data_IF_905362324270
#
_entry.id   IF_905362324270
#
_cell.length_a   1.000
_cell.length_b   1.000
_cell.length_c   1.000
_cell.angle_alpha   90.00
_cell.angle_beta   90.00
_cell.angle_gamma   90.00
#
_symmetry.space_group_name_H-M   'P 1'
#
loop_
_entity.id
_entity.type
_entity.pdbx_description
1 polymer ?
#
# COMPACT_ATOMS: atom_id res chain seq x y z
N UNK A 1 70.73 -22.62 47.82
CA UNK A 1 70.16 -22.63 46.11
C UNK A 1 69.07 -22.61 46.40
N UNK A 2 68.46 -21.37 45.78
CA UNK A 2 67.02 -21.19 45.82
C UNK A 2 65.65 -22.14 45.21
N UNK A 3 65.04 -22.54 46.08
CA UNK A 3 63.61 -23.16 45.54
C UNK A 3 62.60 -22.26 44.57
N UNK A 4 62.27 -22.06 43.46
CA UNK A 4 61.32 -21.68 42.56
C UNK A 4 60.34 -21.97 43.07
N UNK A 5 59.49 -21.43 43.63
CA UNK A 5 58.03 -20.99 43.86
C UNK A 5 57.12 -20.84 42.63
N UNK A 6 56.76 -22.00 41.73
CA UNK A 6 55.82 -21.52 40.62
C UNK A 6 54.58 -20.59 40.68
N UNK A 7 53.96 -20.05 40.69
CA UNK A 7 52.85 -18.80 40.39
C UNK A 7 52.14 -19.80 40.26
N UNK A 8 51.09 -20.25 40.90
CA UNK A 8 49.40 -20.50 39.74
C UNK A 8 49.24 -19.92 39.34
N UNK A 9 48.85 -19.52 37.97
CA UNK A 9 47.96 -19.00 37.31
C UNK A 9 46.28 -18.87 37.51
N UNK A 10 45.63 -18.09 37.83
CA UNK A 10 44.20 -18.18 37.81
C UNK A 10 43.63 -18.32 37.15
N UNK A 11 43.10 -19.19 36.84
CA UNK A 11 41.41 -19.26 35.51
C UNK A 11 40.75 -17.67 35.75
N UNK A 12 41.12 -16.93 34.80
CA UNK A 12 40.12 -16.46 34.07
C UNK A 12 38.49 -16.67 34.10
N UNK A 13 37.42 -17.21 34.70
CA UNK A 13 36.11 -17.23 34.76
C UNK A 13 35.99 -16.04 32.72
N UNK A 14 34.95 -17.21 32.27
CA UNK A 14 34.58 -16.36 31.32
C UNK A 14 34.00 -14.56 31.72
N UNK A 15 34.36 -13.72 30.87
CA UNK A 15 33.27 -12.31 31.17
C UNK A 15 32.21 -12.44 30.99
N UNK A 16 30.98 -12.91 32.00
CA UNK A 16 29.80 -12.92 31.56
C UNK A 16 29.43 -11.34 31.93
N UNK A 17 29.99 -10.52 31.35
CA UNK A 17 29.50 -9.25 31.50
C UNK A 17 29.33 -8.59 30.38
N UNK A 18 28.12 -8.54 29.99
CA UNK A 18 27.17 -7.58 29.11
C UNK A 18 27.32 -6.87 29.82
N UNK A 19 28.07 -5.94 29.40
CA UNK A 19 28.01 -4.35 29.79
C UNK A 19 26.41 -3.39 29.82
N UNK A 20 25.31 -3.88 30.47
CA UNK A 20 23.90 -2.91 30.17
C UNK A 20 24.11 -1.77 30.92
N UNK A 21 23.63 -0.53 30.23
CA UNK A 21 23.49 0.60 30.63
C UNK A 21 23.14 0.38 31.61
N UNK A 22 23.61 0.80 33.13
CA UNK A 22 23.03 0.65 34.34
C UNK A 22 22.53 2.21 35.04
N UNK A 23 22.11 3.10 33.61
CA UNK A 23 20.99 3.72 34.25
C UNK A 23 19.94 3.96 33.82
N UNK A 24 18.52 3.73 34.43
CA UNK A 24 17.30 3.60 33.48
C UNK A 24 16.17 4.51 33.24
N UNK A 25 17.68 6.19 33.60
CA UNK A 25 16.97 6.98 32.79
C UNK A 25 17.30 6.99 31.52
N UNK A 26 18.06 6.48 30.76
CA UNK A 26 19.02 5.87 29.49
C UNK A 26 18.48 5.03 28.58
N UNK A 27 17.68 4.07 29.59
CA UNK A 27 16.87 3.12 29.03
C UNK A 27 16.29 3.44 28.09
N UNK A 28 16.08 2.97 26.84
CA UNK A 28 14.88 3.29 25.82
C UNK A 28 13.45 2.81 26.62
N UNK A 29 12.52 4.00 26.77
CA UNK A 29 11.55 4.01 27.03
C UNK A 29 10.13 3.77 25.93
N UNK A 30 9.75 2.66 25.24
CA UNK A 30 9.24 2.44 24.49
C UNK A 30 8.30 3.68 24.31
N UNK A 31 7.15 4.04 25.46
CA UNK A 31 5.92 4.60 25.91
C UNK A 31 6.80 6.22 25.80
N UNK A 32 7.74 6.90 25.72
CA UNK A 32 8.17 8.32 25.54
C UNK A 32 8.40 8.11 23.90
N UNK A 33 8.41 6.99 22.80
CA UNK A 33 8.55 7.07 21.67
C UNK A 33 7.82 6.25 20.16
N UNK A 34 6.68 5.69 21.48
CA UNK A 34 5.26 5.32 20.96
C UNK A 34 4.25 6.79 20.04
N UNK A 35 3.80 6.40 18.74
CA UNK A 35 3.29 7.04 18.34
C UNK A 35 1.72 7.00 18.97
N UNK A 36 1.09 8.02 19.39
CA UNK A 36 -0.34 7.94 19.36
C UNK A 36 -1.37 7.19 18.07
N UNK A 37 -1.56 5.89 18.17
CA UNK A 37 -1.86 4.94 17.42
C UNK A 37 -3.70 4.91 17.59
N UNK A 38 -4.52 5.33 16.58
CA UNK A 38 -5.90 4.71 17.08
C UNK A 38 -6.28 3.60 16.95
N UNK A 39 -7.04 2.75 18.06
CA UNK A 39 -7.23 1.42 18.34
C UNK A 39 -7.92 0.93 17.43
N UNK A 40 -8.57 1.49 16.79
CA UNK A 40 -8.99 0.54 15.56
C UNK A 40 -9.68 1.14 14.57
N UNK A 41 -9.41 0.61 13.13
CA UNK A 41 -9.42 1.16 12.00
C UNK A 41 -10.14 0.27 11.08
N UNK A 42 -11.62 0.65 10.46
CA UNK A 42 -12.20 -0.31 8.91
C UNK A 42 -11.26 -0.18 7.32
N UNK A 43 -10.62 1.17 7.72
CA UNK A 43 -9.83 1.25 6.72
C UNK A 43 -8.10 2.01 7.21
N UNK A 44 -7.13 1.70 6.49
CA UNK A 44 -6.09 2.42 6.24
C UNK A 44 -5.85 2.51 4.77
N UNK A 45 -5.69 3.82 4.42
CA UNK A 45 -5.45 4.49 3.27
C UNK A 45 -3.78 4.95 2.62
N UNK A 46 -2.65 3.90 2.31
CA UNK A 46 -1.65 4.20 2.54
C UNK A 46 -1.26 4.64 1.03
N UNK A 47 -0.69 5.70 1.01
CA UNK A 47 -0.05 7.09 -0.25
C UNK A 47 -1.20 7.52 -0.70
N UNK A 48 -2.22 7.94 0.46
CA UNK A 48 -3.20 8.57 0.23
C UNK A 48 -3.30 10.35 0.65
N UNK A 49 -2.38 10.60 0.05
CA UNK A 49 -2.25 12.30 -0.01
C UNK A 49 -3.58 13.33 -0.37
N UNK A 50 -4.29 12.64 -0.56
CA UNK A 50 -5.77 12.98 -1.32
C UNK A 50 -6.69 13.52 -0.36
N UNK A 51 -6.33 12.18 0.78
CA UNK A 51 -7.52 11.70 1.64
C UNK A 51 -9.18 11.25 1.21
N UNK A 52 -9.36 10.75 -0.18
CA UNK A 52 -10.11 11.04 -0.72
C UNK A 52 -11.36 9.48 0.07
N UNK A 53 -9.91 8.50 0.05
CA UNK A 53 -10.53 7.17 0.56
C UNK A 53 -10.98 7.60 2.49
N UNK A 54 -10.51 8.37 3.05
CA UNK A 54 -10.39 8.72 4.26
C UNK A 54 -11.84 9.30 4.54
N UNK A 55 -12.34 10.62 3.56
CA UNK A 55 -13.32 11.23 3.55
C UNK A 55 -14.85 10.30 3.27
N UNK A 56 -14.26 8.92 2.30
CA UNK A 56 -15.39 8.67 1.74
C UNK A 56 -15.90 7.73 3.02
N UNK A 57 -14.92 7.44 3.67
CA UNK A 57 -15.30 6.40 5.44
C UNK A 57 -15.36 6.88 6.41
N UNK A 58 -15.25 8.16 6.49
CA UNK A 58 -15.48 8.89 7.88
C UNK A 58 -16.80 9.24 7.72
N UNK A 59 -17.17 10.11 6.38
CA UNK A 59 -18.63 10.33 6.22
C UNK A 59 -19.71 9.33 6.48
N UNK A 60 -19.48 8.25 6.17
CA UNK A 60 -20.59 7.15 6.81
C UNK A 60 -20.37 6.29 7.77
N UNK A 61 -19.70 7.00 8.69
CA UNK A 61 -19.38 6.61 10.19
C UNK A 61 -18.35 5.80 10.50
N UNK A 62 -17.06 5.15 9.93
CA UNK A 62 -16.20 3.98 9.42
C UNK A 62 -14.81 5.02 9.94
N UNK A 63 -13.93 4.31 10.93
CA UNK A 63 -12.76 5.11 11.10
C UNK A 63 -11.60 4.46 9.98
N UNK A 64 -10.78 5.52 9.47
CA UNK A 64 -9.95 5.55 8.22
C UNK A 64 -9.16 6.15 8.50
N UNK A 65 -8.06 5.77 8.67
CA UNK A 65 -6.16 6.99 8.05
C UNK A 65 -5.58 6.65 7.19
N UNK A 66 -5.20 7.53 7.02
CA UNK A 66 -4.25 7.69 5.39
C UNK A 66 -3.01 7.90 5.85
N UNK A 67 -1.74 7.36 5.45
CA UNK A 67 -0.59 7.03 5.78
C UNK A 67 0.22 7.69 4.24
N UNK A 68 0.96 9.09 4.43
CA UNK A 68 1.88 9.63 3.66
C UNK A 68 2.56 10.75 3.74
N UNK A 69 3.79 10.76 2.45
CA UNK A 69 4.88 11.71 3.57
C UNK A 69 4.68 12.79 3.44
N UNK A 70 3.52 13.30 2.53
CA UNK A 70 2.95 14.75 2.58
C UNK A 70 2.28 15.31 3.60
N UNK A 71 1.35 14.18 4.02
CA UNK A 71 0.58 14.42 5.53
C UNK A 71 1.39 14.69 6.78
N UNK A 72 2.31 13.35 7.23
CA UNK A 72 3.23 13.06 7.95
C UNK A 72 4.92 13.82 8.31
N UNK A 73 5.20 14.00 7.01
CA UNK A 73 6.81 13.88 6.91
C UNK A 73 6.95 12.51 7.07
N UNK A 74 8.58 12.47 8.02
CA UNK A 74 9.44 11.21 8.26
C UNK A 74 8.34 10.07 8.64
N UNK A 75 7.51 10.42 9.87
CA UNK A 75 6.75 9.37 10.21
C UNK A 75 5.87 9.40 9.35
N UNK A 76 5.57 9.84 8.26
CA UNK A 76 4.75 8.60 6.82
C UNK A 76 5.47 8.43 5.82
N UNK A 77 6.59 8.32 6.17
CA UNK A 77 7.87 7.94 5.56
C UNK A 77 7.85 6.41 5.46
N UNK A 78 7.51 5.76 4.31
CA UNK A 78 7.96 4.07 4.53
C UNK A 78 9.21 3.96 4.06
N UNK A 79 10.10 4.45 3.59
CA UNK A 79 11.30 4.65 3.69
C UNK A 79 12.15 4.98 4.79
N UNK A 80 11.78 5.31 5.45
CA UNK A 80 11.85 5.63 7.21
C UNK A 80 12.23 4.54 8.23
N UNK A 81 12.89 4.32 9.27
CA UNK A 81 12.42 3.05 9.81
C UNK A 81 11.61 4.12 11.08
N UNK A 82 11.64 5.00 11.19
CA UNK A 82 10.05 5.70 12.13
C UNK A 82 8.68 5.33 10.94
N UNK A 83 8.85 5.72 10.10
CA UNK A 83 7.37 5.56 9.01
C UNK A 83 7.10 4.42 8.39
N UNK A 84 8.42 3.67 9.00
CA UNK A 84 7.68 1.88 8.43
C UNK A 84 7.28 1.53 9.84
N UNK A 85 7.72 1.87 10.83
CA UNK A 85 7.48 1.19 12.32
C UNK A 85 5.53 1.76 12.66
N UNK A 86 5.26 3.21 12.29
CA UNK A 86 4.09 4.09 12.24
C UNK A 86 2.78 3.16 11.51
N UNK A 87 4.05 2.89 10.10
CA UNK A 87 2.94 2.10 9.12
C UNK A 87 2.38 0.53 9.68
N UNK A 88 3.30 0.14 10.13
CA UNK A 88 3.01 -1.39 10.50
C UNK A 88 2.25 -1.31 11.80
N UNK A 89 2.46 -0.10 12.68
CA UNK A 89 1.30 0.35 14.08
C UNK A 89 0.23 0.42 13.60
N UNK A 90 -0.11 1.09 12.46
CA UNK A 90 -1.52 1.47 11.69
C UNK A 90 -2.20 -0.07 11.29
N UNK A 91 -1.36 -0.24 10.55
CA UNK A 91 -1.87 -2.09 9.72
C UNK A 91 -2.07 -2.71 10.97
N UNK A 92 -1.38 -2.98 12.20
CA UNK A 92 -1.73 -4.01 13.36
C UNK A 92 -3.01 -3.30 14.00
N UNK A 93 -3.32 -2.20 13.61
CA UNK A 93 -4.87 -1.49 13.91
C UNK A 93 -5.93 -2.03 13.38
N UNK A 94 -6.19 -2.43 11.98
CA UNK A 94 -6.71 -3.31 11.40
C UNK A 94 -7.92 -3.69 12.19
N UNK A 95 -8.79 -3.50 11.77
CA UNK A 95 -10.00 -4.31 12.70
C UNK A 95 -10.03 -5.96 11.51
N UNK A 96 -10.65 -7.16 11.93
CA UNK A 96 -11.12 -8.44 10.95
C UNK A 96 -12.12 -7.60 9.95
N UNK A 97 -11.39 -8.10 9.16
CA UNK A 97 -12.68 -7.74 7.69
C UNK A 97 -12.08 -6.34 7.01
N UNK A 98 -11.55 -5.55 7.33
CA UNK A 98 -10.89 -4.17 7.14
C UNK A 98 -10.27 -3.98 5.97
N UNK A 99 -10.56 -2.51 5.47
CA UNK A 99 -9.50 -2.51 3.97
C UNK A 99 -8.49 -1.62 4.20
N UNK A 100 -7.44 -2.24 3.19
CA UNK A 100 -6.36 -1.61 3.09
C UNK A 100 -6.17 -0.96 1.77
N UNK A 101 -6.18 0.39 1.47
CA UNK A 101 -6.21 0.83 0.42
C UNK A 101 -5.25 1.38 -0.30
N UNK A 102 -3.96 0.89 -1.27
CA UNK A 102 -2.95 1.48 -1.66
C UNK A 102 -2.46 1.85 -2.79
N UNK A 103 -1.95 3.05 -2.89
CA UNK A 103 -2.16 3.70 -3.91
C UNK A 103 -0.43 4.36 -3.90
N UNK A 104 0.75 3.37 -4.61
CA UNK A 104 1.81 3.78 -4.22
C UNK A 104 2.46 4.87 -5.34
N UNK A 105 3.53 5.61 -5.55
CA UNK A 105 3.86 6.65 -6.31
C UNK A 105 4.10 5.64 -7.61
N UNK A 106 3.38 6.28 -8.87
CA UNK A 106 3.36 5.31 -10.40
C UNK A 106 4.19 6.23 -11.10
N UNK A 107 4.90 7.53 -10.95
CA UNK A 107 5.65 8.01 -11.58
C UNK A 107 7.23 7.47 -12.12
N UNK A 108 7.34 6.55 -11.61
CA UNK A 108 8.89 6.09 -12.07
C UNK A 108 8.30 4.43 -12.75
N UNK A 109 7.19 4.26 -13.10
CA UNK A 109 7.03 2.84 -13.35
C UNK A 109 5.79 2.97 -14.60
N UNK A 110 6.09 4.50 -15.18
CA UNK A 110 5.07 4.60 -16.14
C UNK A 110 5.79 4.49 -17.74
N UNK A 111 5.36 4.76 -18.88
CA UNK A 111 5.79 4.87 -19.85
C UNK A 111 6.83 6.10 -20.44
N UNK A 112 5.94 7.28 -19.66
CA UNK A 112 6.27 8.39 -19.81
C UNK A 112 7.85 8.68 -19.29
N UNK A 113 8.42 7.60 -18.11
CA UNK A 113 9.84 8.00 -17.36
C UNK A 113 10.36 6.49 -17.84
N UNK A 114 10.15 5.84 -18.87
CA UNK A 114 11.04 4.63 -19.19
C UNK A 114 11.93 4.81 -19.97
N UNK A 115 12.49 6.25 -20.11
CA UNK A 115 14.13 6.74 -20.80
C UNK A 115 15.30 6.77 -19.09
N UNK A 116 14.26 7.07 -18.11
CA UNK A 116 15.14 7.66 -16.92
C UNK A 116 14.64 6.13 -15.94
N UNK A 117 13.69 5.78 -16.12
CA UNK A 117 13.80 4.34 -15.07
C UNK A 117 13.98 3.11 -15.72
N UNK A 118 14.10 2.88 -16.94
CA UNK A 118 14.91 1.89 -17.62
C UNK A 118 14.32 0.65 -17.18
N UNK A 119 12.99 0.21 -17.11
CA UNK A 119 12.48 -0.79 -16.25
C UNK A 119 11.89 -1.54 -17.63
N UNK A 120 12.07 -3.05 -17.48
CA UNK A 120 11.60 -3.99 -18.63
C UNK A 120 10.94 -5.18 -18.00
N UNK A 121 10.15 -5.98 -18.29
CA UNK A 121 9.58 -7.64 -17.63
C UNK A 121 10.99 -8.01 -17.21
N UNK A 122 12.23 -8.22 -17.62
CA UNK A 122 13.41 -8.82 -17.46
C UNK A 122 14.27 -7.90 -16.08
N UNK A 123 13.83 -6.53 -16.79
CA UNK A 123 15.22 -5.79 -15.60
C UNK A 123 13.19 -4.95 -14.64
N UNK A 124 12.77 -5.52 -13.49
CA UNK A 124 11.72 -4.83 -13.12
C UNK A 124 12.52 -3.83 -12.12
N UNK A 125 13.93 -3.75 -11.85
CA UNK A 125 14.35 -2.49 -11.04
C UNK A 125 14.71 -1.95 -11.47
N UNK A 126 15.14 -1.73 -12.50
CA UNK A 126 15.80 -0.59 -13.73
C UNK A 126 17.10 -0.45 -13.36
N UNK A 127 17.21 0.97 -13.88
CA UNK A 127 18.44 1.70 -13.98
C UNK A 127 18.72 2.22 -12.05
N UNK A 128 19.27 1.22 -11.58
CA UNK A 128 19.51 1.62 -9.93
C UNK A 128 20.62 2.51 -10.30
N UNK A 129 21.29 2.79 -10.86
CA UNK A 129 22.32 3.93 -10.78
C UNK A 129 21.68 4.90 -10.62
N UNK A 130 20.54 5.97 -10.85
CA UNK A 130 19.72 6.90 -10.58
C UNK A 130 18.87 6.52 -9.04
N UNK A 131 19.52 8.13 -7.87
CA UNK A 131 19.21 7.56 -6.42
C UNK A 131 17.23 7.38 -6.59
N UNK A 132 16.98 8.22 -7.58
CA UNK A 132 15.34 8.31 -7.23
C UNK A 132 14.48 7.00 -7.94
N UNK A 133 15.45 6.11 -8.87
CA UNK A 133 14.92 4.86 -8.95
C UNK A 133 14.86 4.04 -7.51
N UNK A 134 16.41 3.65 -7.36
CA UNK A 134 16.42 3.57 -6.02
C UNK A 134 15.25 3.41 -4.96
N UNK A 135 14.71 5.07 -4.90
CA UNK A 135 13.96 5.41 -4.19
C UNK A 135 12.62 4.55 -4.23
N UNK A 136 12.03 4.75 -5.70
CA UNK A 136 11.29 4.15 -5.81
C UNK A 136 10.97 2.59 -5.41
N UNK A 137 12.04 1.78 -5.82
CA UNK A 137 12.40 0.12 -5.06
C UNK A 137 12.18 0.13 -3.70
N UNK A 138 12.83 0.57 -3.21
CA UNK A 138 12.69 0.63 -1.59
C UNK A 138 11.17 0.82 -1.36
N UNK A 139 10.43 2.11 -1.53
CA UNK A 139 9.14 2.06 -1.46
C UNK A 139 8.33 1.01 -1.92
N UNK A 140 8.56 0.51 -3.06
CA UNK A 140 7.51 -1.33 -3.51
C UNK A 140 8.32 -2.24 -2.66
N UNK A 141 9.64 -2.33 -1.84
CA UNK A 141 9.68 -3.60 -1.34
C UNK A 141 9.49 -3.27 0.03
N UNK A 142 9.52 -2.28 0.63
CA UNK A 142 8.79 -1.55 1.89
C UNK A 142 7.27 -2.41 1.85
N UNK A 143 6.98 -1.83 0.83
CA UNK A 143 5.39 -2.04 0.70
C UNK A 143 4.94 -3.92 0.97
N UNK A 144 5.96 -4.04 -0.27
CA UNK A 144 5.62 -6.09 0.00
C UNK A 144 5.80 -6.49 1.36
N UNK A 145 6.89 -5.71 2.01
CA UNK A 145 7.50 -6.57 3.14
C UNK A 145 5.76 -6.62 3.93
N UNK A 146 5.77 -5.06 4.24
CA UNK A 146 4.34 -4.60 5.12
C UNK A 146 3.30 -5.80 5.10
N UNK A 147 3.01 -5.96 3.46
CA UNK A 147 2.04 -6.06 3.46
C UNK A 147 2.07 -8.00 3.51
N UNK A 148 3.40 -8.12 3.42
CA UNK A 148 3.33 -9.59 3.92
C UNK A 148 3.24 -10.12 5.45
N UNK A 149 3.83 -9.29 5.88
CA UNK A 149 3.91 -9.27 7.96
C UNK A 149 2.41 -9.22 8.03
N UNK A 150 1.60 -8.19 7.91
CA UNK A 150 0.22 -7.67 8.07
C UNK A 150 -0.46 -9.50 7.85
N UNK A 151 -0.50 -9.71 6.60
CA UNK A 151 -1.34 -10.93 5.66
C UNK A 151 -1.13 -12.17 6.55
N UNK A 152 0.10 -12.21 7.04
CA UNK A 152 0.35 -13.47 7.77
C UNK A 152 -0.85 -13.41 9.30
N UNK A 153 -0.82 -12.20 9.87
CA UNK A 153 -1.03 -12.09 11.23
C UNK A 153 -2.28 -11.25 11.47
N UNK A 154 -3.07 -11.02 10.42
CA UNK A 154 -4.05 -10.17 10.17
C UNK A 154 -5.37 -11.02 8.90
N UNK A 155 -6.82 -11.09 9.35
CA UNK A 155 -7.87 -10.52 8.72
C UNK A 155 -8.12 -9.66 7.98
N UNK A 156 -7.76 -9.13 6.90
CA UNK A 156 -7.97 -7.53 6.65
C UNK A 156 -7.92 -7.97 4.52
N UNK A 157 -9.32 -7.45 3.79
CA UNK A 157 -8.95 -7.23 2.37
C UNK A 157 -7.86 -5.94 1.90
N UNK A 158 -6.95 -6.21 0.56
CA UNK A 158 -6.63 -5.38 0.19
C UNK A 158 -6.74 -4.63 -0.91
N UNK A 159 -6.05 -3.49 -1.87
CA UNK A 159 -6.23 -2.69 -2.98
C UNK A 159 -5.42 -2.28 -3.18
N UNK A 160 -4.45 -2.89 -4.13
CA UNK A 160 -3.60 -2.28 -4.88
C UNK A 160 -3.87 -1.19 -6.24
N UNK A 161 -3.82 -0.23 -6.53
CA UNK A 161 -3.92 0.03 -8.13
C UNK A 161 -2.73 1.37 -8.61
N UNK A 162 -1.98 0.96 -9.59
CA UNK A 162 -1.68 1.29 -10.56
C UNK A 162 -1.99 1.75 -12.12
N UNK A 163 -2.04 2.75 -12.83
CA UNK A 163 -1.89 2.97 -13.70
C UNK A 163 -2.15 1.50 -14.95
N UNK A 164 -2.33 1.91 -15.85
CA UNK A 164 -2.19 0.31 -16.75
C UNK A 164 -1.03 0.23 -17.40
N UNK A 165 -0.05 -0.48 -17.53
CA UNK A 165 1.23 -0.47 -18.41
C UNK A 165 2.36 0.01 -17.13
N UNK A 166 1.82 -0.16 -16.13
CA UNK A 166 2.84 0.49 -14.98
C UNK A 166 3.45 -1.09 -15.09
N UNK A 167 4.70 -0.63 -14.95
CA UNK A 167 5.88 -1.66 -14.11
C UNK A 167 6.12 -2.34 -13.27
N UNK A 168 5.45 -1.92 -12.12
CA UNK A 168 5.19 -1.99 -10.78
C UNK A 168 5.12 -3.55 -10.66
N UNK A 169 4.30 -4.30 -11.26
CA UNK A 169 3.32 -5.35 -11.45
C UNK A 169 4.91 -6.40 -11.64
N UNK A 170 5.72 -5.77 -12.33
CA UNK A 170 6.69 -7.33 -12.51
C UNK A 170 8.02 -7.22 -11.73
N UNK A 171 7.38 -6.99 -10.27
CA UNK A 171 8.17 -6.87 -9.67
C UNK A 171 8.50 -8.58 -8.89
N UNK A 172 9.32 -9.21 -8.91
CA UNK A 172 9.61 -10.57 -8.49
C UNK A 172 8.47 -10.92 -6.76
N UNK A 173 9.13 -9.97 -6.18
CA UNK A 173 8.16 -10.28 -4.56
C UNK A 173 6.98 -9.82 -4.55
N UNK A 174 6.60 -8.91 -5.31
CA UNK A 174 4.98 -8.28 -5.57
C UNK A 174 3.76 -9.49 -6.23
N UNK A 175 4.95 -10.39 -6.93
CA UNK A 175 4.30 -11.35 -7.97
C UNK A 175 4.46 -12.89 -6.95
N UNK A 176 5.16 -12.96 -6.10
CA UNK A 176 5.24 -13.97 -5.41
C UNK A 176 3.93 -13.67 -4.13
N UNK A 177 3.77 -12.26 -3.50
CA UNK A 177 2.83 -11.67 -2.77
C UNK A 177 1.65 -12.46 -3.46
N UNK A 178 1.48 -11.82 -4.07
CA UNK A 178 -0.02 -12.18 -5.01
C UNK A 178 -0.07 -13.10 -5.51
N UNK A 179 0.85 -14.20 -5.63
CA UNK A 179 0.23 -15.57 -5.57
C UNK A 179 0.15 -16.36 -4.48
N UNK A 180 0.90 -15.80 -3.77
CA UNK A 180 0.29 -16.63 -2.21
C UNK A 180 -0.69 -16.30 -1.45
N UNK A 181 -0.95 -14.93 -1.62
CA UNK A 181 -2.50 -14.39 -1.11
C UNK A 181 -3.57 -14.56 -2.26
N UNK A 182 -3.35 -14.96 -3.27
CA UNK A 182 -4.37 -15.19 -4.35
C UNK A 182 -5.23 -13.91 -4.83
N UNK A 183 -4.44 -12.45 -4.73
CA UNK A 183 -4.75 -11.48 -5.26
C UNK A 183 -5.32 -11.85 -7.23
N UNK A 184 -5.87 -10.97 -7.27
CA UNK A 184 -7.20 -11.15 -8.58
C UNK A 184 -6.60 -9.45 -9.19
N UNK A 185 -6.38 -10.03 -10.86
CA UNK A 185 -6.39 -8.48 -11.16
C UNK A 185 -7.25 -8.47 -12.23
N UNK A 186 -7.50 -6.88 -11.91
CA UNK A 186 -8.70 -6.32 -12.69
C UNK A 186 -8.21 -5.43 -13.49
N UNK A 187 -8.86 -4.76 -15.12
CA UNK A 187 -8.64 -3.73 -15.22
C UNK A 187 -9.79 -2.57 -15.50
N UNK A 188 -9.51 -1.43 -14.83
CA UNK A 188 -11.02 -0.33 -14.60
C UNK A 188 -10.69 0.62 -15.29
N UNK A 189 -11.61 1.78 -15.71
CA UNK A 189 -10.98 3.15 -16.09
C UNK A 189 -11.70 3.94 -15.30
N UNK A 190 -10.48 4.70 -14.98
CA UNK A 190 -10.90 5.60 -13.87
C UNK A 190 -11.98 6.62 -14.22
N UNK A 191 -11.94 7.40 -15.68
CA UNK A 191 -12.64 8.19 -16.50
C UNK A 191 -14.31 8.15 -16.12
N UNK A 192 -14.69 6.76 -16.09
CA UNK A 192 -15.94 6.41 -15.51
C UNK A 192 -16.17 6.10 -14.18
N UNK A 193 -15.16 6.82 -12.98
CA UNK A 193 -15.38 7.00 -11.99
C UNK A 193 -15.08 8.50 -11.75
N UNK A 194 -15.16 9.43 -13.41
CA UNK A 194 -15.41 10.66 -12.98
C UNK A 194 -13.24 11.73 -13.09
N UNK A 195 -12.74 10.85 -13.24
CA UNK A 195 -11.43 11.08 -13.33
C UNK A 195 -11.59 11.71 -14.93
N UNK A 196 -10.72 13.06 -15.06
CA UNK A 196 -10.26 13.70 -16.28
C UNK A 196 -9.78 13.09 -17.59
N UNK A 197 -9.65 11.83 -17.18
CA UNK A 197 -8.86 11.02 -18.11
C UNK A 197 -9.40 9.69 -18.67
N UNK A 198 -9.03 9.20 -19.89
CA UNK A 198 -9.47 7.89 -19.96
C UNK A 198 -8.10 6.80 -19.25
N UNK A 199 -7.70 7.13 -18.32
CA UNK A 199 -6.82 6.50 -17.19
C UNK A 199 -7.30 5.12 -17.22
N UNK A 200 -6.38 4.21 -17.24
CA UNK A 200 -7.22 2.67 -17.48
C UNK A 200 -6.34 2.61 -16.11
N UNK A 201 -6.31 1.45 -15.36
CA UNK A 201 -5.98 1.73 -14.19
C UNK A 201 -5.76 -0.33 -13.43
N UNK A 202 -4.97 -1.03 -13.58
CA UNK A 202 -5.20 -2.30 -13.09
C UNK A 202 -5.24 -2.24 -11.29
N UNK A 203 -6.03 -3.23 -11.14
CA UNK A 203 -6.56 -3.16 -9.74
C UNK A 203 -5.98 -4.54 -9.24
N UNK A 204 -5.04 -5.15 -8.01
CA UNK A 204 -4.78 -5.87 -7.54
C UNK A 204 -4.97 -6.25 -6.34
N UNK A 205 -5.70 -7.34 -6.27
CA UNK A 205 -7.07 -7.25 -4.98
C UNK A 205 -7.21 -8.69 -4.46
N UNK A 206 -7.07 -8.90 -3.09
CA UNK A 206 -8.09 -10.29 -2.52
C UNK A 206 -9.88 -9.69 -2.13
N UNK A 207 -9.96 -8.60 -2.52
CA UNK A 207 -11.26 -7.86 -1.62
C UNK A 207 -12.38 -9.04 -2.55
N UNK A 208 -13.14 -9.86 -1.93
CA UNK A 208 -14.22 -10.30 -3.21
C UNK A 208 -15.20 -9.54 -3.49
N UNK A 209 -15.39 -9.91 -4.49
CA UNK A 209 -16.36 -9.57 -5.58
C UNK A 209 -15.35 -8.35 -6.08
N UNK A 210 -14.31 -7.84 -6.03
CA UNK A 210 -13.66 -7.25 -7.09
C UNK A 210 -13.80 -7.15 -8.39
N UNK A 211 -14.71 -7.96 -9.06
CA UNK A 211 -14.78 -8.01 -10.53
C UNK A 211 -15.87 -6.77 -10.75
N UNK A 212 -16.56 -6.61 -9.43
CA UNK A 212 -17.86 -5.63 -10.20
C UNK A 212 -17.43 -3.96 -9.91
N UNK A 213 -15.93 -4.06 -9.93
CA UNK A 213 -15.77 -2.43 -10.45
C UNK A 213 -15.25 -2.33 -11.54
N UNK A 214 -14.90 -3.05 -12.33
CA UNK A 214 -14.10 -3.37 -13.74
C UNK A 214 -15.11 -2.57 -14.36
N UNK A 215 -14.54 -1.56 -14.75
CA UNK A 215 -15.17 -1.00 -16.27
C UNK A 215 -14.94 -0.72 -17.23
N UNK A 216 -15.58 -0.98 -18.38
CA UNK A 216 -14.50 -1.09 -20.19
C UNK A 216 -15.20 0.38 -20.88
N UNK A 217 -14.49 1.12 -21.55
CA UNK A 217 -15.02 2.16 -21.69
C UNK A 217 -14.74 1.71 -23.60
N UNK A 218 -16.10 2.12 -24.03
CA UNK A 218 -16.10 1.75 -25.60
C UNK A 218 -15.91 3.37 -26.41
N UNK A 219 -16.24 3.34 -27.51
CA UNK A 219 -15.92 4.51 -28.43
C UNK A 219 -17.07 5.76 -27.84
N UNK A 220 -18.29 5.45 -27.75
CA UNK A 220 -18.94 6.72 -27.52
C UNK A 220 -18.99 7.14 -25.92
N UNK A 221 -18.52 6.32 -25.16
CA UNK A 221 -18.18 6.54 -23.65
C UNK A 221 -16.57 7.36 -23.55
N UNK A 222 -15.90 6.84 -24.57
CA UNK A 222 -14.23 7.97 -24.80
C UNK A 222 -14.97 8.85 -25.19
N UNK A 223 -15.87 9.30 -26.35
CA UNK A 223 -15.96 10.31 -27.04
C UNK A 223 -16.72 11.41 -26.19
N UNK A 224 -17.50 10.97 -25.36
CA UNK A 224 -18.47 11.87 -24.30
C UNK A 224 -17.11 12.03 -23.43
N UNK A 225 -15.71 11.33 -22.68
CA UNK A 225 -15.13 12.27 -21.80
C UNK A 225 -14.14 13.00 -22.61
N UNK A 226 -13.59 12.83 -23.52
CA UNK A 226 -12.77 13.89 -24.46
C UNK A 226 -13.40 15.18 -24.76
N UNK A 227 -14.59 15.01 -25.09
CA UNK A 227 -15.49 16.07 -24.61
C UNK A 227 -15.36 17.26 -23.52
N UNK A 228 -16.15 16.47 -22.34
CA UNK A 228 -15.80 16.71 -21.03
C UNK A 228 -14.60 17.54 -20.90
N UNK A 229 -13.43 16.50 -21.26
CA UNK A 229 -12.23 17.12 -20.79
C UNK A 229 -11.95 18.63 -21.72
N UNK A 230 -12.57 18.70 -23.23
CA UNK A 230 -11.79 19.76 -23.59
C UNK A 230 -12.36 21.13 -23.27
N UNK A 231 -13.89 21.39 -22.10
CA UNK A 231 -14.40 21.88 -21.31
C UNK A 231 -13.20 22.91 -20.65
N UNK A 232 -12.42 21.41 -19.82
CA UNK A 232 -12.37 21.86 -18.71
C UNK A 232 -10.79 23.01 -18.92
N UNK A 233 -10.20 22.83 -20.07
CA UNK A 233 -9.28 24.32 -20.91
C UNK A 233 -8.08 23.74 -19.88
N UNK A 234 -7.29 22.37 -19.23
CA UNK A 234 -6.65 21.81 -18.78
C UNK A 234 -5.33 20.90 -19.64
N UNK A 235 -4.08 21.21 -19.72
CA UNK A 235 -3.20 20.37 -20.70
C UNK A 235 -2.62 19.30 -19.59
N UNK A 236 -2.98 18.29 -20.57
CA UNK A 236 -2.18 16.76 -19.08
C UNK A 236 -0.50 16.46 -19.53
N UNK A 237 -0.75 16.75 -20.80
CA UNK A 237 0.51 16.07 -21.59
C UNK A 237 0.47 16.62 -22.74
N UNK A 238 1.83 17.25 -23.84
CA UNK A 238 2.44 17.41 -25.19
C UNK A 238 2.55 16.29 -25.59
N UNK A 239 2.31 16.35 -26.40
CA UNK A 239 2.84 15.27 -27.51
C UNK A 239 3.47 15.77 -28.80
N UNK A 240 4.57 15.82 -28.99
CA UNK A 240 5.77 16.37 -30.09
C UNK A 240 5.98 15.12 -31.27
N UNK A 241 5.22 15.69 -32.23
CA UNK A 241 4.83 15.04 -33.01
C UNK A 241 6.18 14.34 -34.23
N UNK A 242 7.22 15.50 -34.32
CA UNK A 242 8.22 15.41 -35.03
C UNK A 242 9.61 14.71 -34.37
N UNK A 243 9.14 14.90 -33.14
CA UNK A 243 10.27 13.99 -32.06
C UNK A 243 9.83 12.66 -31.23
N UNK A 244 8.34 12.18 -31.79
CA UNK A 244 7.36 11.25 -31.14
C UNK A 244 8.06 11.10 -29.83
N UNK A 245 7.90 11.98 -29.14
CA UNK A 245 8.07 12.34 -27.60
C UNK A 245 6.74 12.84 -26.69
N UNK A 246 6.62 12.55 -25.45
CA UNK A 246 5.71 12.84 -24.78
C UNK A 246 6.20 13.33 -23.60
N UNK A 247 5.64 14.24 -23.03
CA UNK A 247 5.90 15.18 -21.89
C UNK A 247 4.79 15.61 -20.99
N UNK A 248 4.82 14.71 -19.61
CA UNK A 248 3.41 15.68 -18.63
C UNK A 248 3.72 17.12 -18.52
N UNK A 249 2.34 17.79 -18.40
CA UNK A 249 2.21 19.18 -17.73
C UNK A 249 2.46 18.75 -16.23
N UNK A 250 2.43 20.32 -15.69
CA UNK A 250 1.95 20.47 -14.38
C UNK A 250 0.97 19.96 -13.79
N UNK A 251 -0.04 19.84 -14.85
CA UNK A 251 -1.81 19.51 -14.32
C UNK A 251 -1.55 18.06 -14.30
N UNK A 252 -0.53 17.24 -14.47
CA UNK A 252 -0.86 15.58 -14.48
C UNK A 252 -0.59 15.22 -13.05
N UNK A 253 0.34 15.70 -12.17
CA UNK A 253 0.07 15.44 -11.10
C UNK A 253 -0.97 14.94 -9.92
N UNK A 254 -2.34 15.99 -10.53
CA UNK A 254 -3.58 15.79 -10.30
C UNK A 254 -4.04 14.43 -10.57
N UNK A 255 -3.76 13.96 -11.45
CA UNK A 255 -4.61 12.65 -12.45
C UNK A 255 -3.65 11.33 -11.16
N UNK A 256 -2.69 11.42 -10.57
CA UNK A 256 -2.38 10.93 -9.52
C UNK A 256 -3.44 10.28 -8.16
N UNK A 257 -4.18 10.78 -8.01
CA UNK A 257 -5.23 10.84 -7.07
C UNK A 257 -6.46 9.80 -7.62
N UNK A 258 -6.76 9.30 -6.10
CA UNK A 258 -8.13 8.66 -6.51
C UNK A 258 -9.12 9.32 -6.54
N UNK A 259 -10.25 9.04 -7.62
CA UNK A 259 -11.56 9.84 -7.65
C UNK A 259 -12.44 9.27 -6.29
N UNK A 260 -13.58 10.85 -5.93
CA UNK A 260 -14.30 10.13 -4.77
C UNK A 260 -15.20 8.96 -5.22
N UNK A 261 -15.66 9.15 -6.77
CA UNK A 261 -16.39 8.05 -7.13
C UNK A 261 -15.96 6.50 -6.92
N UNK A 262 -14.81 6.59 -7.48
CA UNK A 262 -13.95 5.58 -7.12
C UNK A 262 -13.99 5.01 -5.73
N UNK A 263 -13.27 5.55 -4.90
CA UNK A 263 -13.52 5.57 -3.48
C UNK A 263 -14.54 4.94 -2.78
N UNK A 264 -15.66 5.71 -3.43
CA UNK A 264 -17.33 4.83 -2.34
C UNK A 264 -17.25 3.95 -2.97
N UNK A 265 -17.37 3.24 -4.55
CA UNK A 265 -17.36 2.04 -5.03
C UNK A 265 -16.48 0.98 -4.40
N UNK A 266 -15.51 1.63 -3.91
CA UNK A 266 -14.64 0.02 -3.55
C UNK A 266 -15.23 0.16 -1.97
N UNK A 267 -15.78 1.04 -0.70
CA UNK A 267 -16.15 1.34 0.11
C UNK A 267 -17.82 0.52 -0.04
N UNK A 268 -18.53 0.51 -1.02
CA UNK A 268 -19.43 -0.23 -1.58
C UNK A 268 -19.31 -1.46 -1.44
N UNK A 269 -18.78 -1.80 -2.40
CA UNK A 269 -18.42 -3.21 -2.34
C UNK A 269 -17.39 -3.63 -1.52
N UNK A 270 -16.85 -2.94 -0.43
CA UNK A 270 -16.37 -3.85 1.09
C UNK A 270 -17.37 -3.74 2.02
N UNK A 271 -18.15 -2.87 1.91
CA UNK A 271 -19.20 -2.98 2.97
C UNK A 271 -20.10 -4.43 2.32
N UNK A 272 -20.83 -4.69 1.66
CA UNK A 272 -21.59 -5.62 0.93
C UNK A 272 -20.36 -6.93 1.20
N UNK A 273 -18.94 -7.45 1.04
CA UNK A 273 -18.34 -8.34 1.52
C UNK A 273 -18.30 -8.60 2.88
N UNK A 274 -18.24 -7.55 3.77
CA UNK A 274 -17.99 -7.43 4.93
C UNK A 274 -19.46 -8.31 5.89
N UNK A 275 -20.73 -7.72 5.43
CA UNK A 275 -22.00 -8.76 5.45
C UNK A 275 -22.24 -10.05 5.27
N UNK A 276 -21.57 -9.86 4.02
CA UNK A 276 -21.81 -11.58 3.38
C UNK A 276 -21.01 -12.73 4.21
N UNK A 277 -20.25 -12.26 4.93
CA UNK A 277 -18.99 -13.28 5.74
C UNK A 277 -19.48 -12.91 7.15
N UNK A 278 -20.27 -12.30 7.44
CA UNK A 278 -21.27 -12.22 8.46
C UNK A 278 -22.70 -13.22 8.89
N UNK A 279 -23.04 -13.12 7.48
CA UNK A 279 -24.69 -14.39 7.02
C UNK A 279 -23.63 -15.74 7.35
N UNK A 280 -22.49 -16.15 6.44
CA UNK A 280 -22.15 -17.35 6.30
C UNK A 280 -21.58 -17.69 7.54
N UNK A 281 -21.37 -16.90 8.70
CA UNK A 281 -21.01 -17.39 10.08
C UNK A 281 -22.05 -17.34 10.76
N UNK A 282 -23.29 -17.39 10.26
CA UNK A 282 -24.36 -17.41 11.49
C UNK A 282 -25.11 -18.49 10.92
N UNK A 283 -25.01 -19.17 9.83
CA UNK A 283 -25.10 -20.07 9.11
C UNK A 283 -24.62 -21.71 9.60
N UNK A 284 -23.50 -21.48 9.78
CA UNK A 284 -22.75 -22.36 10.79
C UNK A 284 -22.62 -22.51 12.08
N UNK A 285 -23.39 -21.76 12.59
CA UNK A 285 -23.80 -21.88 14.09
C UNK A 285 -25.42 -22.25 14.42
N UNK A 286 -26.02 -22.26 13.38
CA UNK A 286 -27.61 -22.52 13.73
C UNK A 286 -27.76 -24.36 13.80
N UNK A 287 -26.78 -24.79 12.79
CA UNK A 287 -26.31 -26.18 12.36
C UNK A 287 -26.12 -27.48 13.53
N UNK A 288 -25.36 -27.06 14.77
CA UNK A 288 -24.57 -27.23 15.63
C UNK A 288 -25.45 -27.48 17.25
N UNK A 289 -26.93 -26.86 16.72
CA UNK A 289 -28.19 -26.92 17.96
C UNK A 289 -29.16 -28.12 17.93
N UNK A 290 -29.10 -29.20 16.71
CA UNK A 290 -30.18 -29.72 16.86
C UNK A 290 -29.60 -31.38 16.63
N UNK A 291 -29.25 -31.97 17.72
CA UNK A 291 -28.68 -33.07 17.73
C UNK A 291 -28.20 -33.54 19.02
N UNK A 292 -28.86 -33.86 20.36
CA UNK A 292 -28.76 -34.27 21.54
C UNK A 292 -29.78 -34.13 22.34
N UNK A 293 -30.90 -34.84 21.79
CA UNK A 293 -32.05 -35.76 22.54
C UNK A 293 -32.86 -35.95 21.64
N UNK A 294 -32.41 -37.46 21.60
CA UNK A 294 -33.31 -38.75 21.71
C UNK A 294 -32.83 -40.34 21.82
#
# INVERSE_FOLDING_TARGET
MPRNQRKQGGKKKPDDTMSFEKDPQKWFRPEDHMPELPPYLDCLDVFGASQSMKKVFTKRGFKCESFDVVLGGVTHDITTHLGFLVLLGLGLSLLPGALLALSPPCSLYIFLSSSVHGRSKLLPYGNVSNWKVQLSNRIVLSLVIFLTLLKEFRLFSAVLEQPKGSMMFYYPELLAFARRFHWRQILTYMGLFGHPLEKGSWIWSDLPGIHSIARKMDKKMRAKLRAKRARLNKTYYVVDKEKKTVQGTKELQSTAKWTFKFCSALFDLWQTSKMNRQVENIDIHSSDSEGDDA
#
